data_IF_305834407644
#
_entry.id   IF_305834407644
#
_cell.length_a   1.000
_cell.length_b   1.000
_cell.length_c   1.000
_cell.angle_alpha   90.00
_cell.angle_beta   90.00
_cell.angle_gamma   90.00
#
_symmetry.space_group_name_H-M   'P 1'
#
loop_
_entity.id
_entity.type
_entity.pdbx_description
1 polymer ?
#
# COMPACT_ATOMS: atom_id res chain seq x y z
N UNK A 1 1.13 -13.97 -25.07
CA UNK A 1 -0.34 -13.29 -24.37
C UNK A 1 0.10 -12.76 -23.07
N UNK A 2 0.29 -11.46 -22.82
CA UNK A 2 0.07 -11.22 -21.58
C UNK A 2 -1.41 -11.63 -20.90
N UNK A 3 -0.87 -12.07 -19.41
CA UNK A 3 -1.49 -12.84 -18.52
C UNK A 3 -2.91 -11.56 -17.73
N UNK A 4 -4.05 -11.78 -17.65
CA UNK A 4 -4.99 -10.99 -16.88
C UNK A 4 -4.92 -11.06 -15.76
N UNK A 5 -4.45 -9.83 -14.97
CA UNK A 5 -4.15 -9.67 -13.56
C UNK A 5 -5.12 -8.25 -13.21
N UNK A 6 -5.25 -8.22 -11.94
CA UNK A 6 -5.79 -7.17 -11.06
C UNK A 6 -4.96 -6.69 -9.71
N UNK A 7 -5.09 -5.72 -9.25
CA UNK A 7 -4.64 -5.19 -8.11
C UNK A 7 -4.55 -3.80 -7.38
N UNK A 8 -4.62 -3.42 -6.27
CA UNK A 8 -4.92 -2.28 -5.49
C UNK A 8 -3.63 -0.85 -5.31
N UNK A 9 -4.45 0.38 -5.94
CA UNK A 9 -3.51 1.24 -5.64
C UNK A 9 -4.40 1.72 -3.97
N UNK A 10 -2.89 1.79 -3.01
CA UNK A 10 -3.23 2.53 -1.74
C UNK A 10 -1.72 2.91 -1.20
N UNK A 11 -1.42 4.05 -0.57
CA UNK A 11 -0.34 4.41 -0.21
C UNK A 11 -0.29 3.59 1.24
N UNK A 12 1.39 3.41 1.62
CA UNK A 12 1.59 3.21 3.18
C UNK A 12 1.18 3.57 4.22
N UNK A 13 1.29 5.47 3.88
CA UNK A 13 0.53 6.24 4.61
C UNK A 13 -1.17 5.84 5.14
N UNK A 14 -1.76 5.27 4.29
CA UNK A 14 -3.04 5.34 4.30
C UNK A 14 -3.85 3.85 5.23
N UNK A 15 -2.47 3.09 5.32
CA UNK A 15 -2.77 2.06 6.75
C UNK A 15 -2.82 2.15 7.84
N UNK A 16 -3.84 1.34 8.38
CA UNK A 16 -4.14 1.60 9.85
C UNK A 16 -2.52 1.84 10.63
N UNK A 17 -2.25 2.71 11.22
CA UNK A 17 -1.41 2.82 11.70
C UNK A 17 -1.82 3.28 13.56
N UNK A 18 -0.85 2.91 14.68
CA UNK A 18 -1.07 3.24 16.46
C UNK A 18 -0.91 4.78 16.23
N UNK A 19 0.00 5.40 15.76
CA UNK A 19 0.78 6.94 15.93
C UNK A 19 0.41 8.11 14.37
N UNK A 20 -1.26 7.74 13.94
CA UNK A 20 -1.76 8.98 13.64
C UNK A 20 -1.33 8.57 11.86
N UNK A 21 -0.33 7.84 11.20
CA UNK A 21 -0.22 7.06 9.75
C UNK A 21 0.55 6.07 9.63
N UNK A 22 0.28 5.57 8.75
CA UNK A 22 0.59 4.16 8.00
C UNK A 22 1.81 4.06 7.80
N UNK A 23 2.26 2.59 8.35
CA UNK A 23 4.39 2.34 7.94
C UNK A 23 3.99 0.86 7.78
N UNK A 24 5.44 0.51 7.44
CA UNK A 24 6.16 -0.60 7.08
C UNK A 24 6.21 -1.85 8.05
N UNK A 25 4.86 -1.43 8.85
CA UNK A 25 5.12 -2.40 10.35
C UNK A 25 3.76 -3.99 10.06
N UNK A 26 3.20 -4.22 10.92
CA UNK A 26 1.98 -5.46 10.91
C UNK A 26 1.00 -5.20 9.87
N UNK A 27 0.60 -3.96 9.88
CA UNK A 27 -0.23 -3.77 9.12
C UNK A 27 0.28 -3.51 7.49
N UNK A 28 1.05 -3.79 6.86
CA UNK A 28 1.34 -3.82 5.85
C UNK A 28 1.31 -5.23 5.02
N UNK A 29 1.84 -6.38 5.75
CA UNK A 29 1.68 -7.75 5.82
C UNK A 29 0.40 -8.13 5.71
N UNK A 30 -0.35 -7.79 7.01
CA UNK A 30 -1.52 -7.74 6.91
C UNK A 30 -2.57 -7.68 5.48
N UNK A 31 -2.07 -6.59 5.11
CA UNK A 31 -2.89 -5.82 3.64
C UNK A 31 -2.12 -6.75 2.72
N UNK A 32 -1.23 -6.94 2.65
CA UNK A 32 -0.35 -8.30 1.42
C UNK A 32 -0.99 -9.22 1.84
N UNK A 33 -0.99 -10.14 3.20
CA UNK A 33 -2.20 -11.39 3.19
C UNK A 33 -3.36 -11.31 2.52
N UNK A 34 -4.63 -9.95 2.88
CA UNK A 34 -5.24 -9.68 2.35
C UNK A 34 -5.14 -9.72 0.43
N UNK A 35 -4.32 -9.41 0.02
CA UNK A 35 -4.42 -9.09 -1.21
C UNK A 35 -4.06 -10.04 -1.67
N UNK A 36 -3.10 -11.18 -1.24
CA UNK A 36 -2.91 -12.56 -1.57
C UNK A 36 -4.21 -13.94 -1.00
N UNK A 37 -4.97 -13.55 -0.05
CA UNK A 37 -6.13 -14.05 -0.11
C UNK A 37 -7.77 -13.66 -0.91
N UNK A 38 -7.42 -12.40 -1.66
CA UNK A 38 -8.38 -12.03 -2.44
C UNK A 38 -7.57 -12.24 -4.25
N UNK A 39 -6.79 -13.29 -4.40
CA UNK A 39 -6.22 -13.18 -5.61
C UNK A 39 -5.96 -11.45 -5.99
N UNK A 40 -5.56 -10.71 -5.83
CA UNK A 40 -4.67 -9.53 -5.95
C UNK A 40 -3.15 -9.51 -6.27
N UNK A 41 -2.53 -9.03 -7.67
CA UNK A 41 -1.35 -9.42 -7.71
C UNK A 41 -0.43 -8.47 -7.76
N UNK A 42 -1.07 -7.07 -7.82
CA UNK A 42 -0.51 -5.67 -7.62
C UNK A 42 -0.81 -4.87 -6.39
N UNK A 43 0.16 -4.47 -5.70
CA UNK A 43 -0.01 -3.56 -5.03
C UNK A 43 0.64 -2.50 -5.39
N UNK A 44 0.21 -0.95 -6.11
CA UNK A 44 0.53 0.32 -6.46
C UNK A 44 0.35 1.07 -5.27
N UNK A 45 1.43 1.69 -5.51
CA UNK A 45 1.84 3.08 -4.27
C UNK A 45 2.44 3.92 -5.16
N UNK A 46 2.37 5.63 -4.08
CA UNK A 46 2.85 6.33 -4.77
C UNK A 46 4.10 6.17 -4.04
N UNK A 47 5.34 7.63 -4.43
CA UNK A 47 6.50 8.12 -4.36
C UNK A 47 6.50 7.92 -2.59
N UNK A 48 7.46 7.51 -2.50
CA UNK A 48 7.93 6.77 -1.01
C UNK A 48 9.35 8.59 -1.23
N UNK A 49 8.97 9.01 -1.38
CA UNK A 49 10.39 10.61 -0.99
C UNK A 49 9.81 11.26 0.27
N UNK A 50 11.05 11.60 0.87
CA UNK A 50 10.41 12.62 2.09
C UNK A 50 9.48 13.74 1.60
N UNK A 51 8.01 13.71 2.41
CA UNK A 51 7.14 15.11 2.20
C UNK A 51 7.74 16.15 2.50
N UNK A 52 7.32 17.44 2.01
CA UNK A 52 7.55 18.45 2.74
C UNK A 52 5.85 19.51 2.76
N UNK A 53 6.40 20.92 2.66
CA UNK A 53 5.05 21.38 2.66
C UNK A 53 3.96 21.05 1.43
N UNK A 54 2.91 20.65 1.85
CA UNK A 54 1.47 20.23 1.05
C UNK A 54 1.38 19.05 0.86
N UNK A 55 2.53 18.10 1.35
CA UNK A 55 2.49 16.37 1.83
C UNK A 55 2.26 15.38 0.46
N UNK A 56 2.87 16.21 -0.54
CA UNK A 56 2.68 15.33 -1.92
C UNK A 56 3.97 14.48 -1.72
N UNK A 57 3.20 13.14 -2.26
CA UNK A 57 4.70 12.04 -2.13
C UNK A 57 5.23 11.96 -3.61
#
# INVERSE_FOLDING_TARGET
MKKRQSGVLMHISSLPGAYGIGSFGKSAYDFVDFLVRTKQRYWQILPLGTTSYGDSP
#
